data_IF_683556144166
#
_entry.id   IF_683556144166
#
_cell.length_a   1.000
_cell.length_b   1.000
_cell.length_c   1.000
_cell.angle_alpha   90.00
_cell.angle_beta   90.00
_cell.angle_gamma   90.00
#
_symmetry.space_group_name_H-M   'P 1'
#
loop_
_entity.id
_entity.type
_entity.pdbx_description
1 polymer ?
#
# COMPACT_ATOMS: atom_id res chain seq x y z
N UNK A 1 -1.25 8.00 5.79
CA UNK A 1 -0.09 8.64 4.95
C UNK A 1 0.51 7.18 4.18
N UNK A 2 0.65 6.89 2.86
CA UNK A 2 1.52 6.34 2.07
C UNK A 2 2.94 5.90 2.84
N UNK A 3 3.42 4.77 3.05
CA UNK A 3 5.06 4.29 3.45
C UNK A 3 5.54 3.40 1.63
N UNK A 4 6.43 4.48 1.73
CA UNK A 4 7.13 3.90 0.18
C UNK A 4 8.75 3.06 0.30
N UNK A 5 8.28 1.76 -0.18
CA UNK A 5 9.28 0.78 -0.14
C UNK A 5 9.99 0.99 -1.56
N UNK A 6 11.06 0.86 -1.65
CA UNK A 6 11.57 0.34 -2.92
C UNK A 6 11.78 -1.60 -2.79
N UNK A 7 11.10 -1.51 -3.90
CA UNK A 7 11.47 -3.37 -4.08
C UNK A 7 12.99 -3.44 -4.75
N UNK A 8 13.79 -3.00 -5.16
CA UNK A 8 15.22 -2.64 -5.73
C UNK A 8 16.00 -2.69 -4.66
N UNK A 9 15.61 -2.43 -3.06
CA UNK A 9 16.53 -1.95 -2.36
C UNK A 9 16.06 -2.73 -0.58
N UNK A 10 16.86 -3.90 -0.10
CA UNK A 10 16.42 -4.27 1.23
C UNK A 10 16.53 -3.56 2.05
N UNK A 11 16.95 -2.49 2.23
CA UNK A 11 17.15 -1.17 3.30
C UNK A 11 16.06 -0.52 3.39
N UNK A 12 15.02 -0.17 2.25
CA UNK A 12 14.77 0.38 2.18
C UNK A 12 13.35 -0.16 2.61
N UNK A 13 13.04 -1.22 3.26
CA UNK A 13 12.33 -2.04 4.24
C UNK A 13 12.23 -1.83 5.17
N UNK A 14 13.67 -1.56 6.31
CA UNK A 14 14.06 -1.66 7.22
C UNK A 14 13.48 -0.47 7.53
N UNK A 15 13.68 0.53 6.69
CA UNK A 15 13.21 2.59 6.68
C UNK A 15 11.43 2.46 6.75
N UNK A 16 11.15 1.62 5.97
CA UNK A 16 9.38 1.73 6.54
C UNK A 16 8.80 1.06 7.73
N UNK A 17 9.46 0.34 8.45
CA UNK A 17 9.08 0.04 9.85
C UNK A 17 9.46 1.36 10.73
N UNK A 18 10.64 1.99 10.61
CA UNK A 18 10.84 3.18 11.39
C UNK A 18 9.73 4.19 10.77
N UNK A 19 9.71 4.48 9.91
CA UNK A 19 8.75 5.53 9.31
C UNK A 19 7.34 4.94 10.03
N UNK A 20 6.62 3.80 10.03
CA UNK A 20 5.63 3.43 10.77
C UNK A 20 5.59 3.41 12.02
N UNK A 21 6.48 3.73 12.95
CA UNK A 21 6.39 3.47 14.17
C UNK A 21 6.11 5.70 14.55
N UNK A 22 6.95 5.80 13.95
CA UNK A 22 7.20 7.42 13.86
C UNK A 22 5.94 7.90 13.42
N UNK A 23 5.28 7.46 12.29
CA UNK A 23 3.95 7.96 12.10
C UNK A 23 2.78 7.66 12.89
N UNK A 24 2.54 6.55 13.73
CA UNK A 24 1.90 5.93 14.94
C UNK A 24 2.32 7.31 15.92
N UNK A 25 3.27 7.12 16.65
CA UNK A 25 3.84 8.12 17.52
C UNK A 25 3.63 9.56 17.18
N UNK A 26 3.16 10.08 16.31
CA UNK A 26 2.50 11.43 16.19
C UNK A 26 1.06 12.12 15.78
N UNK A 27 0.57 10.71 14.62
CA UNK A 27 -0.57 10.22 14.40
C UNK A 27 -1.56 9.97 15.37
N UNK A 28 -1.09 9.27 16.06
CA UNK A 28 -1.89 7.98 16.78
C UNK A 28 -2.33 6.70 15.98
N UNK A 29 -2.41 5.95 16.74
CA UNK A 29 -2.18 4.27 16.65
C UNK A 29 -3.73 3.98 15.42
N UNK A 30 -4.27 5.05 15.00
CA UNK A 30 -5.48 4.78 14.47
C UNK A 30 -5.11 5.26 12.94
N UNK A 31 -3.94 6.32 12.71
CA UNK A 31 -3.80 6.64 11.44
C UNK A 31 -3.96 5.67 10.26
N UNK A 32 -4.62 6.26 9.19
CA UNK A 32 -4.55 5.53 7.71
C UNK A 32 -3.32 5.26 7.13
N UNK A 33 -2.71 4.03 6.77
CA UNK A 33 -1.64 3.59 6.59
C UNK A 33 -1.52 2.39 5.50
N UNK A 34 -0.93 2.95 4.50
CA UNK A 34 -0.61 1.94 3.27
C UNK A 34 0.50 1.63 3.09
N UNK A 35 1.17 0.64 2.89
CA UNK A 35 2.79 -0.07 2.40
C UNK A 35 2.66 0.57 0.96
N UNK A 36 3.32 0.56 0.52
CA UNK A 36 3.39 0.91 -1.49
C UNK A 36 5.01 0.29 -1.80
N UNK A 37 5.14 -0.30 -2.53
CA UNK A 37 6.22 -1.20 -3.05
C UNK A 37 6.25 -0.43 -4.32
N UNK A 38 7.60 0.34 -4.73
CA UNK A 38 7.64 1.12 -5.73
C UNK A 38 8.75 0.45 -6.63
N UNK A 39 9.00 1.01 -7.90
CA UNK A 39 9.66 0.50 -9.10
C UNK A 39 9.73 -1.34 -9.31
N UNK A 40 8.34 -1.41 -9.18
CA UNK A 40 7.85 -3.11 -9.70
C UNK A 40 8.50 -3.31 -10.88
N UNK A 41 8.64 -2.22 -11.87
CA UNK A 41 9.15 -2.11 -13.32
C UNK A 41 10.47 -3.33 -13.41
N UNK A 42 11.57 -3.03 -12.81
CA UNK A 42 12.77 -3.59 -12.31
C UNK A 42 12.64 -4.78 -11.59
N UNK A 43 12.08 -5.93 -12.03
CA UNK A 43 11.97 -7.10 -11.96
C UNK A 43 13.51 -7.76 -11.90
N UNK A 44 13.83 -7.47 -12.48
CA UNK A 44 15.66 -8.23 -12.79
C UNK A 44 16.73 -7.38 -11.72
N UNK A 45 16.51 -6.55 -10.96
CA UNK A 45 17.26 -5.33 -9.84
C UNK A 45 16.32 -5.91 -8.50
N UNK A 46 15.12 -6.91 -8.27
CA UNK A 46 14.55 -6.96 -7.40
C UNK A 46 15.14 -7.62 -6.47
N UNK A 47 15.31 -7.07 -5.30
CA UNK A 47 16.59 -7.70 -4.16
C UNK A 47 15.11 -8.13 -3.08
N UNK A 48 13.66 -7.84 -3.08
CA UNK A 48 12.35 -8.11 -1.85
C UNK A 48 11.53 -8.86 -2.40
N UNK A 49 10.97 -9.81 -2.56
CA UNK A 49 10.00 -10.32 -3.13
C UNK A 49 8.39 -10.05 -2.22
N UNK A 50 8.08 -9.87 -3.49
CA UNK A 50 6.78 -9.32 -3.15
C UNK A 50 5.76 -10.03 -2.07
N UNK A 51 5.91 -11.48 -1.74
CA UNK A 51 5.59 -12.53 -0.57
C UNK A 51 6.10 -12.08 0.93
N UNK A 52 7.37 -11.49 0.37
CA UNK A 52 7.84 -10.71 2.18
C UNK A 52 7.24 -9.42 2.67
N UNK A 53 7.02 -8.95 1.42
CA UNK A 53 6.34 -7.09 2.17
C UNK A 53 4.94 -7.36 2.29
N UNK A 54 4.44 -8.17 1.40
CA UNK A 54 2.47 -8.80 1.66
C UNK A 54 2.59 -9.70 3.28
N UNK A 55 3.36 -10.56 3.55
CA UNK A 55 3.94 -11.35 4.60
C UNK A 55 3.94 -9.96 6.11
N UNK A 56 5.20 -8.70 5.35
CA UNK A 56 5.20 -8.22 6.68
C UNK A 56 4.10 -7.05 6.47
N UNK A 57 2.93 -6.38 5.80
CA UNK A 57 1.85 -5.76 5.88
C UNK A 57 0.93 -6.35 6.54
N UNK A 58 0.69 -7.83 6.33
CA UNK A 58 -0.28 -8.33 7.04
C UNK A 58 -0.11 -8.62 8.45
N UNK A 59 1.54 -8.97 8.67
CA UNK A 59 1.67 -8.75 10.30
C UNK A 59 1.05 -7.61 10.90
N UNK A 60 0.69 -6.35 9.79
CA UNK A 60 0.93 -4.67 10.29
C UNK A 60 -0.72 -4.37 10.21
N UNK A 61 -1.31 -5.23 9.93
CA UNK A 61 -2.95 -5.17 9.44
C UNK A 61 -2.76 -3.94 8.30
N UNK A 62 -2.08 -4.03 7.54
CA UNK A 62 -2.04 -2.47 6.55
C UNK A 62 -2.24 -2.89 5.30
N UNK A 63 -3.34 -2.65 4.17
CA UNK A 63 -3.19 -2.83 2.81
C UNK A 63 -1.68 -2.71 1.98
N UNK A 64 -1.45 -3.41 1.19
CA UNK A 64 0.23 -2.94 0.37
C UNK A 64 -0.41 -3.29 -1.48
N UNK A 65 0.60 -2.19 -1.89
CA UNK A 65 0.31 -2.14 -3.42
C UNK A 65 1.71 -2.04 -4.04
N UNK A 66 1.75 -2.78 -5.40
CA UNK A 66 3.21 -2.64 -5.91
C UNK A 66 2.64 -1.69 -6.81
N UNK A 67 3.64 -1.00 -7.59
CA UNK A 67 3.77 0.67 -8.14
C UNK A 67 5.00 0.64 -9.10
N UNK A 68 4.80 1.03 -10.60
CA UNK A 68 5.58 1.36 -10.96
C UNK A 68 5.33 3.39 -11.91
N UNK A 69 6.20 4.04 -11.08
CA UNK A 69 6.04 5.03 -11.20
C UNK A 69 6.36 5.18 -12.88
N UNK A 70 7.44 5.06 -13.08
CA UNK A 70 7.94 4.79 -14.61
C UNK A 70 7.02 4.52 -15.31
N UNK A 71 6.27 3.64 -15.44
CA UNK A 71 5.24 3.00 -16.08
C UNK A 71 3.63 3.74 -15.88
N UNK A 72 3.46 4.94 -14.89
CA UNK A 72 2.07 5.17 -13.90
C UNK A 72 1.53 3.44 -14.27
N UNK A 73 1.79 2.86 -13.30
CA UNK A 73 1.18 1.54 -13.30
C UNK A 73 0.84 1.71 -11.40
N UNK A 74 -0.26 1.81 -11.27
CA UNK A 74 -1.03 1.17 -9.98
C UNK A 74 -1.08 2.30 -9.23
N UNK A 75 -0.42 3.50 -9.85
CA UNK A 75 -0.09 4.83 -8.91
C UNK A 75 -1.52 5.50 -8.04
N UNK A 76 -2.41 5.44 -8.08
CA UNK A 76 -3.64 6.08 -7.95
C UNK A 76 -4.35 5.08 -6.96
N UNK A 77 -4.49 3.49 -6.96
CA UNK A 77 -4.95 2.36 -5.99
C UNK A 77 -4.39 3.17 -4.37
N UNK A 78 -3.61 2.97 -4.31
CA UNK A 78 -2.90 3.52 -2.77
C UNK A 78 -3.63 4.97 -2.35
N UNK A 79 -3.58 5.68 -2.84
CA UNK A 79 -3.84 6.97 -2.67
C UNK A 79 -5.74 6.83 -2.62
N UNK A 80 -6.22 6.29 -3.16
CA UNK A 80 -7.83 6.37 -3.11
C UNK A 80 -8.30 5.39 -2.37
N UNK A 81 -7.60 4.58 -1.51
CA UNK A 81 -7.63 3.69 -0.38
C UNK A 81 -7.62 4.31 0.60
N UNK A 82 -6.46 5.43 0.73
CA UNK A 82 -6.29 5.95 1.79
C UNK A 82 -7.57 6.99 2.08
N UNK A 83 -7.83 7.68 1.09
CA UNK A 83 -9.00 8.87 0.85
C UNK A 83 -10.10 8.20 1.37
N UNK A 84 -10.69 6.97 0.74
CA UNK A 84 -11.62 6.32 1.33
C UNK A 84 -11.55 5.75 3.20
N UNK A 85 -10.33 4.93 3.14
CA UNK A 85 -10.01 4.87 4.78
C UNK A 85 -10.45 6.38 5.47
N UNK A 86 -10.09 7.56 5.47
CA UNK A 86 -10.25 8.99 5.89
C UNK A 86 -11.22 9.10 5.68
N UNK A 87 -12.14 9.20 4.34
CA UNK A 87 -13.58 9.51 4.73
C UNK A 87 -14.64 8.46 5.79
N UNK A 88 -14.33 7.38 5.38
CA UNK A 88 -14.93 6.41 6.83
C UNK A 88 -15.33 6.69 8.18
N UNK A 89 -14.10 7.30 8.49
CA UNK A 89 -13.25 7.97 9.55
C UNK A 89 -14.15 9.59 10.13
N UNK A 90 -14.03 9.97 8.77
CA UNK A 90 -14.48 11.43 9.32
C UNK A 90 -16.27 11.91 9.02
N UNK A 91 -16.47 11.13 8.24
CA UNK A 91 -17.98 10.68 7.55
C UNK A 91 -18.68 9.86 8.32
N UNK A 92 -20.11 10.38 8.36
CA UNK A 92 -20.74 9.23 9.09
C UNK A 92 -21.09 8.32 7.83
N UNK A 93 -21.70 7.00 7.96
CA UNK A 93 -21.84 6.16 7.04
C UNK A 93 -23.16 6.68 5.81
N UNK A 94 -22.32 6.78 4.45
CA UNK A 94 -23.21 7.26 3.70
C UNK A 94 -23.50 6.06 3.15
N UNK A 95 -24.59 5.72 2.88
CA UNK A 95 -25.30 4.59 2.09
C UNK A 95 -24.65 3.94 0.81
N UNK A 96 -24.66 2.88 0.46
CA UNK A 96 -23.92 2.38 -0.42
C UNK A 96 -24.84 2.08 -1.77
N UNK A 97 -24.47 2.94 -2.70
CA UNK A 97 -24.50 2.32 -3.83
C UNK A 97 -23.51 1.31 -4.63
N UNK A 98 -23.98 0.48 -4.69
CA UNK A 98 -23.54 -0.52 -5.36
C UNK A 98 -22.75 -0.44 -6.47
N UNK A 99 -21.77 0.09 -6.24
CA UNK A 99 -21.00 -0.01 -8.12
C UNK A 99 -20.53 -1.45 -8.13
N UNK A 100 -20.93 -2.15 -9.16
CA UNK A 100 -20.66 -3.34 -8.99
C UNK A 100 -19.27 -3.33 -9.60
N UNK A 101 -17.99 -4.54 -9.18
CA UNK A 101 -17.06 -4.53 -9.28
C UNK A 101 -16.98 -4.99 -11.26
N UNK A 102 -16.28 -4.16 -12.20
CA UNK A 102 -15.86 -3.96 -13.32
C UNK A 102 -14.76 -5.09 -13.04
N UNK A 103 -14.52 -6.55 -13.12
CA UNK A 103 -13.98 -7.30 -12.96
C UNK A 103 -12.83 -6.74 -14.58
N UNK A 104 -11.71 -6.42 -14.12
CA UNK A 104 -10.65 -6.21 -14.72
C UNK A 104 -9.58 -7.54 -14.75
N UNK A 105 -9.19 -8.31 -15.43
CA UNK A 105 -7.90 -8.87 -15.74
C UNK A 105 -7.51 -10.18 -14.70
N UNK A 106 -7.87 -10.71 -14.34
CA UNK A 106 -6.62 -11.77 -13.73
C UNK A 106 -5.47 -11.67 -13.84
N UNK A 107 -4.25 -11.45 -12.92
CA UNK A 107 -3.45 -11.71 -12.61
C UNK A 107 -2.73 -12.42 -11.73
N UNK A 108 -3.07 -13.77 -11.41
CA UNK A 108 -2.07 -14.96 -10.53
C UNK A 108 -1.62 -14.43 -9.42
N UNK A 109 -2.79 -14.77 -8.55
CA UNK A 109 -2.09 -15.43 -7.23
C UNK A 109 -1.96 -16.32 -6.98
N UNK A 110 -0.63 -16.96 -7.11
CA UNK A 110 0.14 -18.36 -7.02
C UNK A 110 1.18 -17.82 -5.73
#
# INVERSE_FOLDING_TARGET
MPLLNSLTSQSSLEEVDSFRQEIRRIKGPDSPIVVVGTKRDLASEREVSAKTIESLAKSWDLPFYETSAKHNRNVNDPFEDLVRQMRRRILPPVGREDRKKQKRGECITM
#
